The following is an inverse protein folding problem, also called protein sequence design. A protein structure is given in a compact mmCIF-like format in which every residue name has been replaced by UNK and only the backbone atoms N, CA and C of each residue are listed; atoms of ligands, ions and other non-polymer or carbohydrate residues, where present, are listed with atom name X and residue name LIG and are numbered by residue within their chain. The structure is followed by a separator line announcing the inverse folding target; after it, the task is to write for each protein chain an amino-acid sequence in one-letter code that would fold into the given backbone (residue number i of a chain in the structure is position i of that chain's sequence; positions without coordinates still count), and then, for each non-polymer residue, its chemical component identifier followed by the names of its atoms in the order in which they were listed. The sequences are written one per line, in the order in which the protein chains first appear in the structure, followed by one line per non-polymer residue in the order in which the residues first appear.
data_IF_876657731608
#
_entry.id   IF_876657731608
#
_cell.length_a   1.000
_cell.length_b   1.000
_cell.length_c   1.000
_cell.angle_alpha   90.00
_cell.angle_beta   90.00
_cell.angle_gamma   90.00
#
_symmetry.space_group_name_H-M   'P 1'
#
loop_
_entity.id
_entity.type
_entity.pdbx_description
1 polymer ?
#
# COMPACT_ATOMS: atom_id res chain seq x y z
N UNK A 1 9.91 -4.91 16.40
CA UNK A 1 9.84 -5.57 15.03
C UNK A 1 11.56 -4.56 14.41
N UNK A 2 11.84 -5.39 13.62
CA UNK A 2 12.78 -4.79 12.57
C UNK A 2 12.27 -4.22 11.38
N UNK A 3 12.78 -3.56 10.62
CA UNK A 3 12.73 -2.82 9.35
C UNK A 3 12.82 -4.04 8.62
N UNK A 4 13.58 -4.42 8.17
CA UNK A 4 14.08 -6.06 7.39
C UNK A 4 12.80 -6.95 7.55
N UNK A 5 12.44 -7.34 8.77
CA UNK A 5 11.18 -8.26 9.08
C UNK A 5 9.84 -7.93 8.45
N UNK A 6 9.66 -5.99 8.31
CA UNK A 6 8.47 -5.96 7.63
C UNK A 6 8.81 -5.75 6.30
N UNK A 7 9.43 -5.52 5.63
CA UNK A 7 9.85 -5.64 4.62
C UNK A 7 9.66 -6.88 3.92
N UNK A 8 10.46 -8.05 4.81
CA UNK A 8 10.24 -9.22 4.19
C UNK A 8 8.83 -9.73 4.56
N UNK A 9 7.98 -9.29 5.01
CA UNK A 9 6.03 -9.56 5.17
C UNK A 9 5.90 -9.00 3.63
N UNK A 10 6.18 -7.50 3.65
CA UNK A 10 5.87 -7.06 2.20
C UNK A 10 6.04 -7.62 1.44
N UNK A 11 7.28 -8.39 0.63
CA UNK A 11 6.98 -8.96 -0.21
C UNK A 11 6.77 -10.04 -0.15
N UNK A 12 5.98 -11.06 0.86
CA UNK A 12 5.20 -11.76 0.36
C UNK A 12 3.71 -11.21 0.02
N UNK A 13 3.14 -10.24 0.86
CA UNK A 13 2.04 -9.64 0.64
C UNK A 13 1.66 -9.05 -0.95
N UNK A 14 3.08 -8.84 -1.44
CA UNK A 14 3.45 -8.32 -2.65
C UNK A 14 3.06 -9.26 -4.05
N UNK A 15 3.84 -10.65 -3.33
CA UNK A 15 3.37 -11.74 -3.94
C UNK A 15 2.06 -12.04 -4.11
N UNK A 16 1.12 -12.41 -3.31
CA UNK A 16 0.14 -12.74 -3.06
C UNK A 16 -1.32 -12.02 -3.48
N UNK A 17 -0.99 -11.10 -3.82
CA UNK A 17 -1.37 -9.92 -4.79
C UNK A 17 -1.54 -9.99 -5.86
N UNK A 18 -0.48 -10.59 -6.47
CA UNK A 18 0.00 -10.92 -7.87
C UNK A 18 0.02 -9.82 -8.69
N UNK A 19 1.52 -8.87 -7.51
CA UNK A 19 1.77 -7.37 -8.31
C UNK A 19 2.91 -7.88 -9.21
N UNK A 20 3.16 -6.82 -10.31
CA UNK A 20 4.35 -7.64 -11.54
C UNK A 20 5.46 -7.91 -10.66
N UNK A 21 6.58 -8.46 -11.04
CA UNK A 21 7.77 -9.26 -10.83
C UNK A 21 8.56 -7.98 -10.65
N UNK A 22 8.28 -7.46 -11.56
CA UNK A 22 9.01 -5.78 -11.74
C UNK A 22 9.22 -5.03 -10.91
N UNK A 23 7.82 -4.62 -10.08
CA UNK A 23 8.08 -3.25 -8.95
C UNK A 23 7.91 -4.56 -7.80
N UNK A 24 8.07 -5.98 -7.63
CA UNK A 24 8.17 -6.72 -6.29
C UNK A 24 9.53 -6.48 -6.77
N UNK A 25 10.63 -6.63 -7.48
CA UNK A 25 12.05 -7.26 -7.77
C UNK A 25 12.83 -5.49 -7.23
N UNK A 26 12.57 -4.33 -7.68
CA UNK A 26 12.58 -3.41 -7.73
C UNK A 26 12.53 -2.54 -6.27
N UNK A 27 11.62 -3.11 -5.41
CA UNK A 27 10.89 -2.86 -3.82
C UNK A 27 12.13 -3.48 -3.44
N UNK A 28 12.61 -4.89 -3.56
CA UNK A 28 13.28 -5.93 -2.61
C UNK A 28 14.90 -4.87 -2.97
N UNK A 29 15.01 -4.71 -4.55
CA UNK A 29 16.67 -4.34 -4.17
C UNK A 29 17.01 -3.22 -4.21
N UNK A 30 16.34 -2.55 -4.84
CA UNK A 30 15.96 -0.69 -4.53
C UNK A 30 15.52 -0.34 -3.67
N UNK A 31 14.61 -0.45 -2.75
CA UNK A 31 13.77 0.08 -2.26
C UNK A 31 12.73 1.06 -2.91
N UNK A 32 12.43 0.96 -4.22
CA UNK A 32 11.59 1.43 -5.13
C UNK A 32 10.29 1.42 -4.58
N UNK A 33 9.56 2.31 -4.13
CA UNK A 33 8.21 2.12 -4.22
C UNK A 33 7.23 2.10 -5.35
N UNK A 34 6.22 1.80 -5.67
CA UNK A 34 5.48 1.96 -6.58
C UNK A 34 3.96 2.20 -6.01
N UNK A 35 3.41 2.72 -7.10
CA UNK A 35 1.90 2.88 -6.91
C UNK A 35 1.12 2.35 -8.63
N UNK A 36 -0.65 2.18 -8.14
CA UNK A 36 -1.62 1.86 -8.84
C UNK A 36 -2.22 3.36 -9.34
N UNK A 37 -2.34 3.45 -10.75
CA UNK A 37 -2.83 4.65 -10.74
C UNK A 37 -4.05 3.90 -12.38
N UNK A 38 -5.23 5.31 -12.64
CA UNK A 38 -5.99 4.84 -13.96
C UNK A 38 -6.12 3.50 -13.76
N UNK A 39 -7.06 2.86 -12.74
CA UNK A 39 -7.44 1.53 -12.60
C UNK A 39 -6.37 0.14 -12.47
N UNK A 40 -4.96 0.63 -12.02
CA UNK A 40 -3.87 -0.48 -11.71
C UNK A 40 -2.86 -0.37 -12.54
N UNK A 41 -2.95 0.47 -13.55
CA UNK A 41 -1.35 0.92 -14.14
C UNK A 41 -0.40 1.09 -12.85
N UNK A 42 0.53 0.77 -13.43
CA UNK A 42 1.84 0.64 -12.22
C UNK A 42 2.95 2.17 -12.05
N UNK A 43 3.18 2.83 -11.98
CA UNK A 43 3.59 3.96 -11.73
C UNK A 43 4.80 4.21 -10.62
N UNK A 44 5.72 5.15 -10.92
CA UNK A 44 6.49 5.18 -9.85
C UNK A 44 6.25 6.61 -9.04
N UNK A 45 6.34 6.85 -7.60
CA UNK A 45 5.59 7.71 -7.07
C UNK A 45 6.90 9.15 -6.94
N UNK A 46 5.89 10.32 -7.60
CA UNK A 46 7.15 11.67 -7.34
C UNK A 46 7.49 12.03 -6.00
N UNK A 47 8.10 13.18 -5.89
CA UNK A 47 8.85 13.63 -4.38
C UNK A 47 7.68 13.97 -3.42
N UNK A 48 6.43 14.16 -4.10
CA UNK A 48 5.04 14.71 -2.96
C UNK A 48 4.82 13.49 -2.38
N UNK A 49 4.70 12.74 -3.29
CA UNK A 49 4.28 11.21 -2.97
C UNK A 49 5.20 10.65 -1.73
N UNK A 50 6.12 10.40 -2.27
CA UNK A 50 7.56 9.74 -1.47
C UNK A 50 7.54 10.57 -0.07
N UNK A 51 7.07 11.86 0.09
CA UNK A 51 7.13 12.84 1.26
C UNK A 51 5.93 12.28 2.04
N UNK A 52 4.79 12.37 1.81
CA UNK A 52 3.64 11.65 2.71
C UNK A 52 3.91 10.67 2.82
N UNK A 53 4.41 9.01 1.81
CA UNK A 53 4.73 7.79 2.28
C UNK A 53 5.90 8.17 3.90
N UNK A 54 6.98 8.45 3.53
CA UNK A 54 7.94 8.96 4.13
C UNK A 54 7.46 9.32 6.23
N UNK A 55 6.36 10.49 5.62
CA UNK A 55 5.73 10.85 7.14
C UNK A 55 5.12 9.75 7.85
N UNK A 56 4.33 9.45 6.99
CA UNK A 56 3.67 8.41 7.63
C UNK A 56 4.14 6.82 8.23
N UNK A 57 5.22 6.67 7.42
CA UNK A 57 6.18 5.54 8.11
C UNK A 57 6.56 5.84 9.39
N UNK A 58 7.08 7.33 9.76
CA UNK A 58 8.00 7.73 10.55
C UNK A 58 6.85 7.64 12.00
N UNK A 59 5.67 8.40 11.66
CA UNK A 59 4.64 8.54 12.65
C UNK A 59 3.85 7.00 13.16
N UNK A 60 3.89 6.54 12.10
CA UNK A 60 3.37 4.96 12.31
C UNK A 60 4.55 4.42 13.13
N UNK A 61 5.52 3.95 12.36
CA UNK A 61 5.73 2.55 12.43
C UNK A 61 6.11 1.62 11.60
N UNK A 62 5.19 1.80 10.48
CA UNK A 62 4.74 0.72 9.58
C UNK A 62 5.89 0.64 8.48
N UNK A 63 5.45 -0.36 7.15
CA UNK A 63 6.22 -0.13 6.29
C UNK A 63 5.12 -0.32 5.23
N UNK A 64 5.43 0.77 4.41
CA UNK A 64 4.37 0.95 3.29
C UNK A 64 5.35 -0.08 1.92
N UNK A 65 4.43 -0.80 1.30
CA UNK A 65 4.67 -1.38 0.25
C UNK A 65 4.24 -1.50 -1.16
N UNK A 66 2.97 -0.79 -1.43
CA UNK A 66 2.37 -0.28 -2.42
C UNK A 66 0.92 0.73 -2.27
N UNK A 67 1.14 1.65 -2.65
CA UNK A 67 -0.12 2.70 -2.91
C UNK A 67 -1.11 2.64 -4.10
N UNK A 68 -2.27 2.62 -3.96
CA UNK A 68 -3.34 2.69 -4.84
C UNK A 68 -3.74 4.46 -4.59
N UNK A 69 -3.63 4.89 -5.78
CA UNK A 69 -4.19 6.25 -5.88
C UNK A 69 -5.62 6.08 -6.73
N UNK A 70 -6.48 6.67 -6.06
CA UNK A 70 -7.81 7.26 -6.50
C UNK A 70 -8.43 8.24 -6.17
N UNK A 71 -10.04 8.71 -6.66
CA UNK A 71 -10.45 9.58 -6.77
C UNK A 71 -11.98 9.09 -6.16
N UNK A 72 -12.45 9.77 -5.18
CA UNK A 72 -13.65 9.47 -4.41
C UNK A 72 -14.60 10.78 -4.55
N UNK A 73 -15.78 10.88 -4.12
CA UNK A 73 -16.60 12.06 -3.92
C UNK A 73 -15.94 13.02 -2.79
N UNK A 74 -15.43 12.21 -1.93
CA UNK A 74 -15.20 12.89 -0.64
C UNK A 74 -13.41 13.58 -0.87
N UNK A 75 -12.65 13.35 -2.04
CA UNK A 75 -11.44 13.92 -2.08
C UNK A 75 -10.74 12.99 -2.63
N UNK A 76 -9.63 13.52 -3.80
CA UNK A 76 -8.49 12.68 -3.42
C UNK A 76 -7.56 12.05 -2.47
N UNK A 77 -7.13 10.23 -2.36
CA UNK A 77 -7.37 9.04 -1.75
C UNK A 77 -5.82 8.67 -2.28
N UNK A 78 -4.91 8.22 -1.25
CA UNK A 78 -3.50 7.58 -1.06
C UNK A 78 -3.79 6.49 0.04
N UNK A 79 -4.02 5.31 -0.75
CA UNK A 79 -4.31 3.86 0.02
C UNK A 79 -3.46 3.24 -0.10
N UNK A 80 -2.38 3.26 1.08
CA UNK A 80 -1.27 3.24 1.29
C UNK A 80 -1.23 1.47 1.83
N UNK A 81 -1.13 0.76 1.19
CA UNK A 81 -0.91 -0.92 2.10
C UNK A 81 0.12 -0.99 2.65
N UNK A 82 0.46 -1.70 3.76
CA UNK A 82 1.35 -1.18 4.71
C UNK A 82 1.68 -2.55 5.75
N UNK A 83 2.60 -2.73 6.15
CA UNK A 83 3.15 -3.49 7.35
C UNK A 83 3.19 -3.07 8.46
N UNK A 84 2.05 -3.26 9.55
CA UNK A 84 2.39 -2.33 10.79
C UNK A 84 3.37 -3.07 11.37
N UNK A 85 3.83 -2.01 12.39
CA UNK A 85 4.68 -2.75 13.41
C UNK A 85 4.68 -4.20 14.62
N UNK A 86 3.02 -4.14 14.75
CA UNK A 86 2.52 -4.88 15.45
C UNK A 86 2.23 -6.72 14.77
N UNK A 87 3.38 -7.54 14.99
CA UNK A 87 3.40 -9.04 14.22
C UNK A 87 2.11 -9.83 14.54
N UNK A 88 1.21 -9.36 15.98
CA UNK A 88 0.38 -10.04 16.21
C UNK A 88 -0.97 -9.56 14.81
N UNK A 89 -0.75 -8.82 14.05
CA UNK A 89 -1.76 -8.39 13.24
C UNK A 89 -1.82 -9.19 11.49
N UNK A 90 -0.02 -9.04 11.58
CA UNK A 90 -0.13 -9.58 10.19
C UNK A 90 -0.52 -11.01 10.05
N UNK A 91 -0.50 -11.93 10.49
CA UNK A 91 -1.57 -13.10 9.68
C UNK A 91 -2.83 -12.74 9.86
N UNK A 92 -3.40 -12.30 10.36
CA UNK A 92 -4.92 -11.52 9.68
C UNK A 92 -4.89 -10.91 8.73
N UNK A 93 -3.83 -9.60 8.24
CA UNK A 93 -3.84 -8.95 7.04
C UNK A 93 -3.59 -9.76 6.06
N UNK A 94 -2.87 -10.44 6.28
CA UNK A 94 -2.70 -12.05 5.16
C UNK A 94 -3.70 -12.42 4.68
N UNK A 95 -4.58 -12.79 5.63
CA UNK A 95 -5.71 -13.62 5.43
C UNK A 95 -6.55 -12.61 4.68
N UNK A 96 -7.35 -11.52 5.04
CA UNK A 96 -7.61 -10.48 4.10
C UNK A 96 -7.19 -10.02 2.89
N UNK A 97 -6.28 -10.27 2.36
CA UNK A 97 -5.50 -10.13 0.75
C UNK A 97 -6.22 -11.58 0.67
N UNK A 98 -6.07 -12.65 0.83
CA UNK A 98 -6.55 -13.93 0.35
C UNK A 98 -8.38 -13.64 0.50
N UNK A 99 -8.90 -13.10 0.81
CA UNK A 99 -10.00 -12.60 0.66
C UNK A 99 -10.50 -11.77 0.15
N UNK A 100 -9.40 -11.01 -0.94
CA UNK A 100 -9.74 -9.50 -1.60
C UNK A 100 -9.68 -8.29 -1.06
N UNK A 101 -9.33 -8.27 0.20
CA UNK A 101 -9.25 -7.04 0.95
C UNK A 101 -7.93 -6.86 1.18
N UNK A 102 -7.49 -5.47 1.53
CA UNK A 102 -6.46 -5.31 2.12
C UNK A 102 -6.38 -3.83 3.24
N UNK A 103 -5.41 -4.10 4.44
CA UNK A 103 -5.34 -3.39 5.59
C UNK A 103 -4.51 -2.16 4.99
N UNK A 104 -5.15 -1.03 4.74
CA UNK A 104 -4.34 0.17 4.66
C UNK A 104 -4.63 1.28 5.51
N UNK A 105 -3.40 2.31 5.41
CA UNK A 105 -3.46 3.75 5.75
C UNK A 105 -4.54 4.63 4.32
N UNK A 106 -5.50 4.85 4.50
CA UNK A 106 -6.11 5.93 3.26
C UNK A 106 -5.92 7.04 3.51
N UNK A 107 -4.96 7.86 3.35
CA UNK A 107 -4.41 9.41 2.92
C UNK A 107 -5.61 10.09 2.49
N UNK A 108 -6.56 10.78 3.36
CA UNK A 108 -7.18 11.96 2.31
C UNK A 108 -6.47 12.82 1.78
N UNK A 109 -6.11 13.51 0.49
CA UNK A 109 -5.08 14.37 0.52
C UNK A 109 -5.73 15.83 0.53
N UNK A 110 -7.65 15.84 -0.29
CA UNK A 110 -8.28 16.63 0.18
C UNK A 110 -8.24 17.18 1.61
N UNK A 111 -8.54 16.61 1.99
CA UNK A 111 -9.04 16.67 4.11
C UNK A 111 -8.22 15.61 4.86
N UNK A 112 -7.50 16.61 5.18
CA UNK A 112 -6.51 15.63 6.12
C UNK A 112 -6.96 14.81 7.34
N UNK A 113 -7.87 15.61 7.64
CA UNK A 113 -9.07 14.93 9.50
C UNK A 113 -9.70 14.11 8.72
N UNK A 114 -10.16 13.56 7.70
CA UNK A 114 -10.78 12.35 6.85
C UNK A 114 -9.59 11.21 6.40
N UNK A 115 -8.78 11.37 6.95
CA UNK A 115 -7.78 10.16 6.36
C UNK A 115 -8.04 9.04 7.90
N UNK A 116 -8.19 7.88 7.60
CA UNK A 116 -8.62 6.67 8.67
C UNK A 116 -7.81 5.37 7.97
N UNK A 117 -7.66 4.76 9.54
CA UNK A 117 -7.02 2.99 8.71
C UNK A 117 -8.59 1.83 8.42
N UNK A 118 -8.60 1.55 7.77
CA UNK A 118 -9.02 0.54 7.06
C UNK A 118 -9.11 -0.74 5.75
N UNK A 119 -10.26 -1.38 5.93
CA UNK A 119 -10.23 -2.21 4.99
C UNK A 119 -10.27 -1.93 3.70
N UNK A 120 -9.64 -1.81 2.45
CA UNK A 120 -10.36 -1.81 1.06
C UNK A 120 -10.43 -3.39 0.12
N UNK A 121 -11.74 -2.97 -0.61
CA UNK A 121 -11.91 -3.95 -1.68
C UNK A 121 -10.84 -4.05 -2.88
N UNK A 122 -9.56 -4.66 -3.22
CA UNK A 122 -9.47 -3.95 -4.88
C UNK A 122 -9.73 -5.45 -5.78
N UNK A 123 -9.59 -5.45 -6.83
CA UNK A 123 -9.78 -5.91 -8.21
C UNK A 123 -7.85 -5.86 -8.34
N UNK A 124 -7.37 -7.12 -9.24
CA UNK A 124 -6.05 -7.17 -9.41
C UNK A 124 -6.51 -6.30 -11.33
N UNK A 125 -5.27 -5.61 -11.90
CA UNK A 125 -5.54 -4.96 -12.70
C UNK A 125 -4.29 -4.56 -13.78
N UNK A 126 -3.81 -4.64 -14.81
CA UNK A 126 -2.58 -4.60 -15.24
C UNK A 126 -1.33 -4.48 -14.44
N UNK A 127 -1.55 -6.04 -13.40
CA UNK A 127 -0.04 -6.32 -12.48
C UNK A 127 0.14 -5.16 -11.47
N UNK A 128 -0.90 -4.15 -11.32
CA UNK A 128 -1.08 -3.52 -10.23
C UNK A 128 -2.53 -3.77 -9.49
N UNK A 129 -2.96 -3.05 -8.82
CA UNK A 129 -4.66 -3.01 -7.74
C UNK A 129 -5.12 -1.79 -8.46
N UNK A 130 -6.77 -1.85 -8.54
CA UNK A 130 -7.59 -0.81 -8.39
C UNK A 130 -8.71 -0.82 -7.26
N UNK A 131 -8.67 0.21 -6.58
CA UNK A 131 -10.08 -0.06 -5.41
C UNK A 131 -11.04 0.08 -5.96
N UNK A 132 -11.98 -0.71 -5.15
CA UNK A 132 -13.55 -1.11 -5.80
C UNK A 132 -14.42 -1.06 -4.38
N UNK A 133 -13.76 -0.69 -3.40
CA UNK A 133 -14.81 -0.64 -2.19
C UNK A 133 -14.03 -0.09 -0.75
#
# INVERSE_FOLDING_TARGET
MTRVEQKNEALKRMKKLELSEDIIREFDKENKLNLSEYGGMLLWLDEQQQRIVKEYEQKSGSLVYHVIHGFAEFGELYNMLCVSKYRNEWQRDMLDIENGRAFAYVKNITDDFSSEYGLIHFEKNFGGLNRIL
#
